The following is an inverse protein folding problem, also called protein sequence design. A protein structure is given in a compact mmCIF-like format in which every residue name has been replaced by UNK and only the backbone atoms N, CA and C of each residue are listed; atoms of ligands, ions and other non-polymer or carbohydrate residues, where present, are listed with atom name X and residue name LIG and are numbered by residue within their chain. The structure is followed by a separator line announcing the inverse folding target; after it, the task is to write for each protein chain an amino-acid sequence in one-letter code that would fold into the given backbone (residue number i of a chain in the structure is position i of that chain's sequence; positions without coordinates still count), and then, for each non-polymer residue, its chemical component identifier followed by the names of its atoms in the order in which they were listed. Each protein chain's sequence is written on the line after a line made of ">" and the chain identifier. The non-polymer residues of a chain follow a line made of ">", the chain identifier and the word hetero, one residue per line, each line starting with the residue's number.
data_IF_833942853292
#
_entry.id   IF_833942853292
#
_cell.length_a   1.000
_cell.length_b   1.000
_cell.length_c   1.000
_cell.angle_alpha   90.00
_cell.angle_beta   90.00
_cell.angle_gamma   90.00
#
_symmetry.space_group_name_H-M   'P 1'
#
loop_
_entity.id
_entity.type
_entity.pdbx_description
1 polymer ?
#
# COMPACT_ATOMS: atom_id res chain seq x y z
N UNK A 1 -18.40 -11.06 -1.19
CA UNK A 1 -17.49 -11.67 -0.81
C UNK A 1 -16.06 -10.49 -0.48
N UNK A 2 -16.52 -10.65 0.92
CA UNK A 2 -15.68 -9.59 2.36
C UNK A 2 -15.35 -10.52 3.49
N UNK A 3 -16.14 -11.58 4.03
CA UNK A 3 -16.40 -11.84 5.18
C UNK A 3 -14.91 -12.18 5.85
N UNK A 4 -13.55 -12.53 5.20
CA UNK A 4 -12.78 -12.25 6.35
C UNK A 4 -12.62 -10.73 6.65
N UNK A 5 -12.32 -9.44 5.69
CA UNK A 5 -11.88 -8.02 6.46
C UNK A 5 -13.37 -7.59 7.53
N UNK A 6 -14.59 -8.33 7.08
CA UNK A 6 -15.86 -7.65 7.88
C UNK A 6 -16.00 -8.45 9.61
N UNK A 7 -15.16 -9.81 9.13
CA UNK A 7 -15.44 -10.09 10.90
C UNK A 7 -13.69 -9.56 11.40
N UNK A 8 -12.81 -8.99 10.72
CA UNK A 8 -11.38 -8.13 11.39
C UNK A 8 -12.34 -6.62 11.94
N UNK A 9 -12.57 -6.10 11.60
CA UNK A 9 -13.65 -4.72 11.55
C UNK A 9 -14.32 -5.19 12.62
N UNK A 10 -15.32 -6.33 12.97
CA UNK A 10 -15.88 -6.01 14.26
C UNK A 10 -15.10 -5.95 15.14
N UNK A 11 -13.78 -6.85 15.40
CA UNK A 11 -12.95 -6.86 16.38
C UNK A 11 -12.37 -5.63 17.10
N UNK A 12 -13.00 -4.44 16.68
CA UNK A 12 -12.16 -2.95 16.78
C UNK A 12 -10.78 -2.96 16.22
N UNK A 13 -10.10 -3.77 15.27
CA UNK A 13 -8.68 -3.33 14.97
C UNK A 13 -9.36 -2.10 13.74
N UNK A 14 -8.59 -0.92 13.47
CA UNK A 14 -9.19 -0.31 12.48
C UNK A 14 -8.30 -0.11 11.12
N UNK A 15 -8.66 -0.41 10.15
CA UNK A 15 -8.71 -0.90 8.47
C UNK A 15 -8.20 -0.17 8.01
N UNK A 16 -7.63 1.03 8.48
CA UNK A 16 -7.29 2.38 7.50
C UNK A 16 -5.84 1.75 6.45
N UNK A 17 -5.81 2.92 5.55
CA UNK A 17 -4.75 2.81 4.65
C UNK A 17 -4.10 3.71 4.82
N UNK A 18 -2.65 3.72 5.73
CA UNK A 18 -2.05 4.65 6.04
C UNK A 18 -1.22 5.81 4.28
N UNK A 19 -1.72 7.26 4.96
CA UNK A 19 -0.67 8.31 3.41
C UNK A 19 0.13 8.16 3.08
N UNK A 20 1.09 7.23 3.93
CA UNK A 20 2.24 7.08 3.51
C UNK A 20 2.91 5.43 3.94
N UNK A 21 2.98 4.31 2.76
CA UNK A 21 3.42 2.98 3.13
C UNK A 21 4.71 3.02 3.95
N UNK A 22 4.78 2.22 4.89
CA UNK A 22 6.22 2.40 5.53
C UNK A 22 6.37 0.82 5.73
N UNK A 23 5.73 -0.66 5.10
CA UNK A 23 6.12 -1.86 5.25
C UNK A 23 5.89 -2.10 3.66
N UNK A 24 6.57 -3.36 3.37
CA UNK A 24 6.91 -4.09 2.57
C UNK A 24 5.56 -5.21 2.16
N UNK A 25 4.97 -5.34 1.21
CA UNK A 25 3.59 -6.03 1.26
C UNK A 25 3.78 -7.75 0.78
N UNK A 26 5.31 -7.22 0.09
CA UNK A 26 5.54 -9.08 -0.07
C UNK A 26 6.47 -9.39 1.36
N UNK A 27 7.42 -8.71 2.24
CA UNK A 27 8.08 -9.17 2.60
C UNK A 27 8.35 -8.69 4.47
N UNK A 28 7.34 -7.39 3.82
CA UNK A 28 7.60 -7.22 5.41
C UNK A 28 8.36 -6.08 5.81
N UNK A 29 9.55 -5.74 5.11
CA UNK A 29 10.64 -4.97 5.33
C UNK A 29 10.05 -3.65 5.38
N UNK A 30 11.12 -3.03 6.00
CA UNK A 30 10.98 -1.48 5.71
C UNK A 30 11.45 -0.78 4.32
N UNK A 31 10.14 -0.17 4.56
CA UNK A 31 9.98 0.94 3.12
C UNK A 31 10.93 1.98 3.51
N UNK A 32 11.40 2.99 2.00
CA UNK A 32 12.22 3.90 2.16
C UNK A 32 11.54 4.73 0.96
N UNK A 33 11.06 5.98 0.89
CA UNK A 33 11.18 6.92 -0.31
C UNK A 33 12.15 7.07 -1.08
N UNK A 34 11.75 6.65 -2.30
CA UNK A 34 12.90 6.84 -3.24
C UNK A 34 12.86 8.76 -3.73
N UNK A 35 14.28 9.10 -4.07
CA UNK A 35 14.35 10.55 -4.25
C UNK A 35 13.50 10.47 -5.45
N UNK A 36 13.44 11.50 -5.78
CA UNK A 36 12.42 12.16 -7.24
C UNK A 36 13.61 12.26 -8.30
N UNK A 37 14.69 12.58 -8.27
CA UNK A 37 16.18 12.00 -9.18
C UNK A 37 16.89 10.68 -9.54
N UNK A 38 16.49 9.88 -8.37
CA UNK A 38 16.58 8.55 -9.07
C UNK A 38 15.75 8.12 -9.53
N UNK A 39 16.31 7.15 -10.44
CA UNK A 39 16.34 6.04 -11.71
C UNK A 39 15.09 4.64 -10.84
N UNK A 40 13.69 4.46 -11.36
CA UNK A 40 13.18 3.44 -11.01
C UNK A 40 13.21 2.46 -12.18
N UNK A 41 13.10 1.02 -11.91
CA UNK A 41 12.81 0.01 -12.96
C UNK A 41 11.80 0.23 -13.66
N UNK A 42 12.15 -0.32 -15.26
CA UNK A 42 11.29 0.31 -16.31
C UNK A 42 9.81 -0.64 -15.73
N UNK A 43 9.32 -1.09 -14.85
CA UNK A 43 7.61 -1.42 -14.47
C UNK A 43 7.61 -0.41 -13.97
N UNK A 44 8.31 0.24 -13.02
CA UNK A 44 7.83 1.44 -12.03
C UNK A 44 7.73 2.67 -12.95
N UNK A 45 6.57 3.53 -12.31
CA UNK A 45 6.49 5.02 -12.90
C UNK A 45 7.69 6.00 -12.59
N UNK A 46 8.12 6.40 -13.31
CA UNK A 46 9.75 7.81 -12.74
C UNK A 46 9.27 8.55 -11.15
N UNK A 47 10.16 8.52 -10.55
CA UNK A 47 10.06 8.73 -9.44
C UNK A 47 9.85 10.42 -8.98
N UNK A 48 10.06 10.82 -10.28
CA UNK A 48 9.16 12.47 -10.22
C UNK A 48 7.89 13.05 -10.42
N UNK A 49 7.27 11.84 -11.26
CA UNK A 49 6.18 11.50 -12.07
C UNK A 49 4.99 11.32 -10.67
N UNK A 50 5.40 10.34 -10.07
CA UNK A 50 5.18 9.48 -8.83
C UNK A 50 5.37 9.00 -7.61
N UNK A 51 4.91 9.68 -6.11
CA UNK A 51 5.95 8.85 -5.19
C UNK A 51 6.09 7.64 -5.48
N UNK A 52 7.37 7.08 -4.80
CA UNK A 52 7.57 5.74 -5.02
C UNK A 52 8.94 5.45 -3.96
N UNK A 53 8.34 4.21 -3.56
CA UNK A 53 9.54 3.57 -2.07
C UNK A 53 9.55 2.55 -2.64
N UNK A 54 11.16 2.13 -1.84
CA UNK A 54 11.74 0.81 -2.02
C UNK A 54 11.95 0.24 -0.68
N UNK A 55 11.89 -1.22 -0.75
CA UNK A 55 12.26 -1.95 0.19
C UNK A 55 13.69 -2.16 0.29
N UNK A 56 14.17 -2.14 1.79
CA UNK A 56 15.66 -1.88 2.34
C UNK A 56 16.04 -3.85 2.28
N UNK A 57 14.91 -4.55 1.89
CA UNK A 57 15.20 -6.10 2.48
C UNK A 57 14.99 -6.93 1.43
N UNK A 58 14.18 -6.42 0.39
CA UNK A 58 14.25 -7.59 -0.68
C UNK A 58 13.65 -6.50 -2.02
N UNK A 59 13.88 -4.90 -1.92
CA UNK A 59 14.09 -4.13 -2.98
C UNK A 59 13.12 -4.18 -4.10
N UNK A 60 12.20 -4.85 -3.66
CA UNK A 60 10.64 -4.13 -4.69
C UNK A 60 10.42 -2.99 -4.23
N UNK A 61 10.11 -1.98 -5.68
CA UNK A 61 9.21 -0.77 -5.30
C UNK A 61 7.81 -0.97 -5.38
N UNK A 62 7.25 0.40 -4.82
CA UNK A 62 5.80 0.34 -4.70
C UNK A 62 5.27 1.64 -4.98
N UNK A 63 4.21 2.57 -5.35
CA UNK A 63 3.53 3.13 -5.53
C UNK A 63 1.79 3.18 -5.57
N UNK A 64 1.34 4.09 -5.34
CA UNK A 64 -0.41 4.66 -5.81
C UNK A 64 -0.83 4.26 -6.58
N UNK A 65 -0.80 3.35 -7.39
CA UNK A 65 -1.50 3.14 -8.43
C UNK A 65 -2.98 2.06 -8.55
N UNK A 66 -3.38 1.43 -9.57
CA UNK A 66 -4.40 0.87 -9.31
C UNK A 66 -4.46 -0.37 -8.51
N UNK A 67 -3.85 -0.88 -7.62
CA UNK A 67 -4.03 -1.88 -6.66
C UNK A 67 -3.98 -1.26 -5.64
N UNK A 68 -3.59 0.07 -5.16
CA UNK A 68 -4.32 1.25 -3.93
C UNK A 68 -5.53 1.12 -3.88
N UNK A 69 -5.78 2.04 -5.13
CA UNK A 69 -7.35 2.38 -5.61
C UNK A 69 -8.30 0.94 -5.08
N UNK A 70 -8.05 0.07 -5.71
CA UNK A 70 -8.71 -1.11 -5.48
C UNK A 70 -8.99 -1.27 -4.04
N UNK A 71 -7.86 -1.14 -3.41
CA UNK A 71 -8.00 -1.53 -1.83
C UNK A 71 -8.49 -0.33 -1.07
N UNK A 72 -8.28 0.15 -1.01
CA UNK A 72 -8.80 1.17 -0.89
C UNK A 72 -10.46 1.24 -1.18
N UNK A 73 -10.88 1.11 -2.37
CA UNK A 73 -12.10 0.55 -2.68
C UNK A 73 -12.96 -0.39 -1.66
N UNK A 74 -12.01 -1.55 -1.79
CA UNK A 74 -12.47 -2.95 -1.08
C UNK A 74 -12.36 -2.69 0.23
N UNK A 75 -12.06 -1.49 1.25
CA UNK A 75 -12.14 -1.11 2.50
C UNK A 75 -13.43 -0.03 2.83
N UNK A 76 -13.54 0.64 1.90
CA UNK A 76 -14.94 1.45 1.61
C UNK A 76 -15.99 0.97 2.09
N UNK A 77 -16.02 -0.53 0.76
CA UNK A 77 -17.45 -1.33 0.79
C UNK A 77 -17.12 -2.30 2.19
N UNK A 78 -16.55 -2.09 3.00
CA UNK A 78 -16.85 -2.82 4.21
C UNK A 78 -17.09 -1.58 5.54
N UNK A 79 -18.13 -1.75 5.69
CA UNK A 79 -19.29 -0.95 6.69
C UNK A 79 -18.78 -1.65 8.13
N UNK A 80 -18.38 -0.71 9.08
CA UNK A 80 -18.46 -1.65 10.00
C UNK A 80 -19.37 -1.28 10.71
N UNK A 81 -19.91 -2.95 11.02
CA UNK A 81 -21.16 -2.91 11.52
C UNK A 81 -21.47 -2.17 12.46
N UNK A 82 -22.92 -1.70 12.77
CA UNK A 82 -23.71 -0.49 13.84
C UNK A 82 -23.51 -1.95 15.14
#
# INVERSE_FOLDING_TARGET
>A
MHGQLAAVATTGIDLTLPDEPTRCGRCNGRLEAVEPAASTPDYAPAADEERCWRCRDCEQHFWRGSHWDRVNETLAAIEPGT
#
